data_IF_120756169332
#
_entry.id   IF_120756169332
#
_cell.length_a   1.000
_cell.length_b   1.000
_cell.length_c   1.000
_cell.angle_alpha   90.00
_cell.angle_beta   90.00
_cell.angle_gamma   90.00
#
_symmetry.space_group_name_H-M   'P 1'
#
loop_
_entity.id
_entity.type
_entity.pdbx_description
1 polymer ?
#
# COMPACT_ATOMS: atom_id res chain seq x y z
N UNK A 1 17.33 -3.65 10.49
CA UNK A 1 16.33 -2.65 9.75
C UNK A 1 17.44 -1.15 9.72
N UNK A 2 17.45 -0.52 8.58
CA UNK A 2 18.38 0.99 8.51
C UNK A 2 18.13 1.81 9.74
N UNK A 3 18.87 2.56 10.24
CA UNK A 3 18.17 3.88 11.28
C UNK A 3 18.09 4.94 10.06
N UNK A 4 18.68 5.00 9.14
CA UNK A 4 18.03 6.26 8.33
C UNK A 4 18.40 5.83 6.72
N UNK A 5 17.24 6.65 5.74
CA UNK A 5 16.88 6.35 4.57
C UNK A 5 17.28 7.42 3.52
N UNK A 6 18.51 7.46 2.34
CA UNK A 6 18.26 8.44 1.82
C UNK A 6 17.24 8.63 0.67
N UNK A 7 16.37 10.11 0.31
CA UNK A 7 15.33 10.00 -0.24
C UNK A 7 15.73 10.29 -1.89
N UNK A 8 15.12 10.10 -2.30
CA UNK A 8 15.21 10.69 -3.98
C UNK A 8 15.66 11.93 -4.59
N UNK A 9 14.60 12.64 -3.23
CA UNK A 9 14.11 14.03 -2.60
C UNK A 9 13.75 14.83 -2.17
N UNK A 10 13.42 15.79 -1.27
CA UNK A 10 12.36 16.10 -0.50
C UNK A 10 10.71 16.51 -0.75
N UNK A 11 10.15 17.38 -0.11
CA UNK A 11 8.78 18.23 -0.79
C UNK A 11 9.05 18.09 -2.49
N UNK A 12 10.08 18.74 -2.86
CA UNK A 12 10.41 19.04 -4.20
C UNK A 12 11.62 18.33 -4.94
N UNK A 13 11.94 18.39 -6.38
CA UNK A 13 12.88 17.76 -6.70
C UNK A 13 14.41 18.30 -6.42
N UNK A 14 14.35 19.87 -6.50
CA UNK A 14 15.85 20.60 -6.42
C UNK A 14 15.80 20.60 -4.75
N UNK A 15 15.02 19.58 -3.98
CA UNK A 15 15.63 19.80 -2.32
C UNK A 15 16.35 19.12 -2.39
N UNK A 16 18.14 18.42 -2.44
CA UNK A 16 18.78 17.44 -2.37
C UNK A 16 19.75 18.06 -1.52
N UNK A 17 20.92 17.08 -0.81
CA UNK A 17 20.36 16.01 -0.26
C UNK A 17 18.90 15.67 0.50
N UNK A 18 18.22 14.84 0.65
CA UNK A 18 16.96 14.75 1.68
C UNK A 18 17.15 12.90 2.18
N UNK A 19 16.29 13.20 3.39
CA UNK A 19 16.25 11.72 3.62
C UNK A 19 15.60 11.56 4.98
N UNK A 20 14.96 10.75 5.13
CA UNK A 20 14.15 9.84 6.50
C UNK A 20 15.33 9.33 7.63
N UNK A 21 15.12 9.28 8.82
CA UNK A 21 15.55 8.91 9.39
C UNK A 21 14.81 9.02 11.17
N UNK A 22 15.38 8.12 11.82
CA UNK A 22 14.48 7.63 13.34
C UNK A 22 15.98 8.66 14.27
N UNK A 23 15.68 9.25 15.58
CA UNK A 23 16.44 9.85 16.58
C UNK A 23 16.65 8.40 17.03
N UNK A 24 15.97 7.69 17.50
CA UNK A 24 16.30 6.29 18.02
C UNK A 24 15.80 5.24 17.94
N UNK A 25 16.46 4.14 17.57
CA UNK A 25 15.86 3.21 16.71
C UNK A 25 15.78 2.73 15.35
N UNK A 26 15.35 2.09 15.19
CA UNK A 26 15.55 1.41 13.38
C UNK A 26 14.12 2.34 12.67
N UNK A 27 13.84 2.35 11.31
CA UNK A 27 12.79 3.21 10.42
C UNK A 27 11.93 2.13 10.68
N UNK A 28 10.80 2.37 11.07
CA UNK A 28 9.78 1.00 11.11
C UNK A 28 9.45 0.83 9.58
N UNK A 29 9.98 1.14 8.78
CA UNK A 29 9.62 0.53 7.29
C UNK A 29 10.97 0.15 6.72
N UNK A 30 10.74 -0.91 5.66
CA UNK A 30 11.18 -1.50 4.58
C UNK A 30 11.26 -1.18 3.19
N UNK A 31 12.04 -0.32 2.90
CA UNK A 31 12.15 -0.29 1.26
C UNK A 31 12.38 -1.71 0.47
N UNK A 32 11.20 -2.47 0.06
CA UNK A 32 11.92 -3.79 -0.85
C UNK A 32 12.54 -3.59 -2.07
N UNK A 33 11.67 -2.43 -2.85
CA UNK A 33 12.08 -2.00 -4.00
C UNK A 33 11.86 -0.47 -4.90
N UNK A 34 12.80 -0.36 -5.48
CA UNK A 34 12.20 1.37 -5.96
C UNK A 34 13.19 2.59 -5.00
N UNK A 35 13.35 3.74 -5.32
CA UNK A 35 14.10 4.64 -3.96
C UNK A 35 13.00 5.67 -4.16
N UNK A 36 12.20 6.27 -3.47
CA UNK A 36 11.25 6.64 -2.88
C UNK A 36 11.56 8.13 -2.92
N UNK A 37 10.41 9.16 -2.55
CA UNK A 37 10.57 10.41 -2.62
C UNK A 37 9.92 10.92 -1.25
N UNK A 38 9.92 12.35 -0.48
CA UNK A 38 9.54 12.05 0.67
C UNK A 38 7.64 11.87 0.47
N UNK A 39 7.08 12.19 -0.47
CA UNK A 39 5.79 12.27 -1.01
C UNK A 39 5.07 10.70 -0.52
N UNK A 40 6.00 9.81 -1.09
CA UNK A 40 5.81 8.68 -1.01
C UNK A 40 5.68 7.99 0.18
N UNK A 41 6.70 8.37 1.00
CA UNK A 41 6.38 8.13 2.46
C UNK A 41 5.35 8.57 2.87
N UNK A 42 5.06 9.83 2.86
CA UNK A 42 3.57 10.46 3.57
C UNK A 42 2.31 9.74 3.17
N UNK A 43 2.66 9.38 1.77
CA UNK A 43 1.35 8.15 0.99
C UNK A 43 1.17 7.20 1.78
N UNK A 44 2.23 6.29 2.30
CA UNK A 44 2.91 5.06 2.52
C UNK A 44 2.29 5.30 4.47
N UNK A 45 2.77 6.19 4.80
CA UNK A 45 2.33 5.89 6.40
C UNK A 45 1.29 6.53 6.62
N UNK A 46 0.50 7.76 5.87
CA UNK A 46 -0.91 8.05 6.34
C UNK A 46 -1.48 6.53 5.87
N UNK A 47 -1.97 5.93 4.30
CA UNK A 47 -2.30 5.01 4.49
C UNK A 47 -2.35 3.90 5.35
N UNK A 48 -1.51 3.68 5.47
CA UNK A 48 -1.06 2.44 6.88
C UNK A 48 -1.65 2.75 7.96
N UNK A 49 -1.84 3.44 8.38
CA UNK A 49 -2.29 4.05 9.57
C UNK A 49 -4.05 3.90 9.32
N UNK A 50 -4.40 4.38 8.38
CA UNK A 50 -6.05 4.01 8.19
C UNK A 50 -6.44 2.61 7.55
N UNK A 51 -5.77 1.74 7.32
CA UNK A 51 -5.71 0.55 6.92
C UNK A 51 -5.60 -0.13 8.11
N UNK A 52 -4.55 0.25 8.94
CA UNK A 52 -4.87 -0.68 10.55
C UNK A 52 -5.88 -0.58 10.93
N UNK A 53 -6.25 0.88 11.18
CA UNK A 53 -7.60 1.44 11.99
C UNK A 53 -8.88 0.78 11.54
N UNK A 54 -9.01 0.47 10.08
CA UNK A 54 -10.15 0.16 9.46
C UNK A 54 -9.97 -1.66 9.65
N UNK A 55 -9.18 -2.65 9.67
CA UNK A 55 -8.85 -3.61 10.27
C UNK A 55 -9.48 -3.68 11.44
N UNK A 56 -8.97 -3.16 12.64
CA UNK A 56 -9.04 -3.17 14.19
C UNK A 56 -10.89 -2.88 14.34
N UNK A 57 -11.02 -2.03 13.13
CA UNK A 57 -12.58 -2.21 13.89
C UNK A 57 -13.40 -2.70 13.36
N UNK A 58 -13.06 -3.39 12.25
CA UNK A 58 -13.93 -4.25 11.43
C UNK A 58 -13.64 -5.98 11.54
N UNK A 59 -12.04 -6.19 12.11
CA UNK A 59 -11.68 -7.76 11.58
C UNK A 59 -11.47 -8.36 10.38
N UNK A 60 -11.86 -7.53 9.47
CA UNK A 60 -11.67 -7.50 7.91
C UNK A 60 -10.46 -7.17 7.30
N UNK A 61 -9.72 -7.82 6.55
CA UNK A 61 -8.62 -7.30 5.63
C UNK A 61 -9.24 -5.96 4.95
N UNK A 62 -8.25 -4.64 5.01
CA UNK A 62 -8.68 -3.47 4.15
C UNK A 62 -7.60 -3.06 3.66
N UNK A 63 -7.77 -2.14 2.87
CA UNK A 63 -7.16 -1.67 1.73
C UNK A 63 -7.22 -0.29 1.38
N UNK A 64 -6.22 1.14 0.90
CA UNK A 64 -6.29 1.97 0.72
C UNK A 64 -5.48 2.42 -0.54
N UNK A 65 -6.50 3.47 -1.23
CA UNK A 65 -5.84 4.27 -2.41
C UNK A 65 -5.89 5.56 -2.19
N UNK A 66 -4.37 6.10 -2.15
CA UNK A 66 -3.89 7.07 -1.23
C UNK A 66 -3.45 7.92 -2.76
N UNK A 67 -3.63 9.67 -2.69
CA UNK A 67 -2.92 10.47 -3.16
C UNK A 67 -2.86 11.82 -3.10
N UNK A 68 -1.81 11.59 -3.11
CA UNK A 68 -0.74 13.18 -2.39
C UNK A 68 -1.29 13.67 -1.05
N UNK A 69 -1.06 12.59 -0.45
CA UNK A 69 -1.72 12.53 1.18
C UNK A 69 -3.11 12.33 1.51
N UNK A 70 -3.97 12.17 0.70
CA UNK A 70 -5.14 11.88 1.38
C UNK A 70 -5.61 10.62 0.49
N UNK A 71 -7.16 9.87 1.08
CA UNK A 71 -7.10 8.45 0.42
C UNK A 71 -8.08 9.39 -0.68
N UNK A 72 -8.12 8.69 -1.49
CA UNK A 72 -8.89 8.63 -3.06
C UNK A 72 -10.36 7.38 -2.63
N UNK A 73 -9.93 6.66 -1.62
CA UNK A 73 -10.58 5.47 -1.09
C UNK A 73 -9.87 4.84 -0.75
N UNK A 74 -11.13 4.31 0.51
CA UNK A 74 -10.76 3.14 1.56
C UNK A 74 -11.86 1.77 1.97
N UNK A 75 -11.60 0.50 1.77
CA UNK A 75 -12.57 -0.34 1.98
C UNK A 75 -12.25 -1.29 2.72
N UNK A 76 -12.89 -2.19 2.94
CA UNK A 76 -12.63 -4.03 3.50
C UNK A 76 -13.18 -4.72 2.83
N UNK A 77 -13.06 -6.08 2.88
CA UNK A 77 -12.98 -7.11 1.84
C UNK A 77 -14.11 -7.72 2.07
N UNK A 78 -15.24 -7.06 1.88
CA UNK A 78 -16.55 -7.06 1.13
C UNK A 78 -16.54 -7.89 -0.21
N UNK A 79 -17.26 -8.89 -0.26
CA UNK A 79 -17.40 -9.74 -1.76
C UNK A 79 -18.34 -9.39 -2.74
N UNK A 80 -17.43 -8.70 -3.95
CA UNK A 80 -17.99 -7.72 -4.86
C UNK A 80 -18.73 -8.93 -5.91
N UNK A 81 -19.79 -8.02 -6.01
CA UNK A 81 -21.09 -9.47 -7.11
C UNK A 81 -20.65 -8.96 -8.20
N UNK A 82 -21.37 -9.21 -8.99
CA UNK A 82 -20.73 -9.87 -10.54
C UNK A 82 -21.23 -8.37 -11.25
N UNK A 83 -22.01 -7.37 -10.65
CA UNK A 83 -22.34 -5.77 -11.40
C UNK A 83 -21.61 -5.53 -10.88
N UNK A 84 -20.74 -5.01 -10.00
CA UNK A 84 -19.79 -4.77 -9.40
C UNK A 84 -18.27 -4.91 -9.69
N UNK A 85 -17.95 -6.56 -10.00
CA UNK A 85 -16.70 -6.77 -10.63
C UNK A 85 -16.54 -6.26 -11.78
N UNK A 86 -17.96 -6.16 -12.63
CA UNK A 86 -17.54 -5.53 -14.15
C UNK A 86 -17.64 -4.05 -14.54
N UNK A 87 -18.39 -3.30 -12.99
CA UNK A 87 -18.02 -2.04 -12.87
C UNK A 87 -16.43 -1.23 -12.37
N UNK A 88 -15.92 -2.52 -11.82
CA UNK A 88 -14.40 -1.72 -11.12
C UNK A 88 -13.26 -2.85 -12.42
N UNK A 89 -14.10 -3.45 -13.47
CA UNK A 89 -12.99 -4.07 -14.38
C UNK A 89 -12.11 -5.17 -13.35
N UNK A 90 -12.86 -6.04 -12.73
CA UNK A 90 -12.32 -6.90 -12.34
C UNK A 90 -12.77 -8.37 -12.24
N UNK A 91 -13.86 -8.54 -13.40
CA UNK A 91 -14.38 -10.16 -13.36
C UNK A 91 -13.95 -10.74 -13.93
N UNK A 92 -12.38 -10.50 -14.38
CA UNK A 92 -11.80 -11.81 -15.03
C UNK A 92 -10.57 -12.17 -14.31
N UNK A 93 -10.20 -11.71 -13.09
CA UNK A 93 -9.64 -11.96 -11.98
C UNK A 93 -10.33 -12.95 -10.76
N UNK A 94 -9.49 -13.92 -10.16
CA UNK A 94 -9.66 -14.24 -8.80
C UNK A 94 -9.56 -13.55 -8.02
N UNK A 95 -10.49 -13.17 -6.45
CA UNK A 95 -10.38 -12.40 -5.88
C UNK A 95 -10.00 -12.73 -4.58
N UNK A 96 -8.89 -12.59 -3.90
CA UNK A 96 -9.00 -13.02 -2.63
C UNK A 96 -9.63 -11.40 -1.47
N UNK A 97 -10.23 -11.89 -0.02
CA UNK A 97 -10.36 -10.95 0.33
C UNK A 97 -9.80 -9.34 0.51
N UNK A 98 -8.73 -9.51 0.43
CA UNK A 98 -7.51 -8.60 0.59
C UNK A 98 -7.52 -7.54 -0.89
N UNK A 99 -7.78 -8.61 -1.98
CA UNK A 99 -8.11 -8.41 -3.67
C UNK A 99 -9.52 -7.43 -3.74
N UNK A 100 -10.54 -7.69 -2.88
CA UNK A 100 -11.56 -7.10 -2.99
C UNK A 100 -11.60 -6.17 -2.04
N UNK A 101 -10.76 -5.88 -1.11
CA UNK A 101 -10.53 -4.59 -0.37
C UNK A 101 -10.23 -3.80 -1.36
N UNK A 102 -9.05 -3.98 -2.21
CA UNK A 102 -8.24 -3.14 -3.15
C UNK A 102 -9.02 -2.45 -3.87
N UNK A 103 -9.74 -3.39 -4.65
CA UNK A 103 -10.81 -3.51 -6.00
C UNK A 103 -11.59 -2.27 -5.82
N UNK A 104 -12.29 -2.47 -4.35
CA UNK A 104 -13.26 -1.43 -3.98
C UNK A 104 -12.57 -0.31 -3.50
N UNK A 105 -11.97 0.24 -3.02
CA UNK A 105 -11.15 1.04 -1.92
C UNK A 105 -10.62 2.17 -3.71
N UNK A 106 -10.12 1.39 -4.97
CA UNK A 106 -9.64 2.09 -5.67
C UNK A 106 -11.33 2.36 -6.54
N UNK A 107 -12.12 1.73 -6.40
CA UNK A 107 -13.14 1.70 -7.30
C UNK A 107 -13.90 3.05 -6.77
N UNK A 108 -14.12 3.57 -5.72
CA UNK A 108 -14.49 4.28 -4.90
C UNK A 108 -14.67 5.99 -5.98
N UNK A 109 -12.78 5.99 -6.49
CA UNK A 109 -12.64 6.84 -7.25
C UNK A 109 -11.68 6.67 -8.26
N UNK A 110 -12.07 6.07 -9.36
CA UNK A 110 -11.06 5.28 -10.39
C UNK A 110 -9.76 6.72 -10.72
N UNK A 111 -10.24 7.37 -11.19
CA UNK A 111 -9.78 9.01 -12.22
C UNK A 111 -8.60 9.37 -10.58
N UNK A 112 -9.03 9.62 -9.00
CA UNK A 112 -7.99 10.19 -8.31
C UNK A 112 -7.14 8.97 -8.37
N UNK A 113 -7.45 7.83 -8.36
CA UNK A 113 -6.44 6.64 -7.65
C UNK A 113 -5.68 6.23 -8.67
N UNK A 114 -5.31 7.37 -10.04
CA UNK A 114 -4.36 6.93 -10.92
C UNK A 114 -2.98 7.39 -10.77
N UNK A 115 -2.03 6.64 -10.39
CA UNK A 115 -0.77 6.50 -9.83
C UNK A 115 -1.03 6.73 -8.47
N UNK A 116 -1.62 5.96 -7.73
CA UNK A 116 -2.33 5.70 -6.11
C UNK A 116 -0.68 5.45 -5.64
N UNK A 117 -0.89 5.46 -4.29
CA UNK A 117 0.29 4.49 -3.45
C UNK A 117 -1.00 3.55 -2.18
N UNK A 118 -0.43 2.48 -2.32
CA UNK A 118 -1.13 1.32 -2.16
C UNK A 118 -1.45 0.80 -0.46
N UNK A 119 -2.28 1.13 0.14
CA UNK A 119 -1.38 0.63 1.46
C UNK A 119 -2.57 -0.81 1.58
N UNK A 120 -2.30 -2.30 2.24
CA UNK A 120 -2.88 -3.22 2.86
C UNK A 120 -2.36 -3.89 4.14
N UNK A 121 -4.10 -4.04 4.75
CA UNK A 121 -3.75 -4.67 6.02
C UNK A 121 -3.28 -5.62 6.54
N UNK A 122 -3.35 -6.68 5.39
CA UNK A 122 -2.76 -8.10 5.63
C UNK A 122 -1.49 -8.14 4.40
N UNK A 123 -1.11 -9.41 4.41
CA UNK A 123 0.12 -9.68 3.69
C UNK A 123 -0.21 -10.31 2.58
N UNK A 124 0.07 -9.36 1.15
CA UNK A 124 0.07 -8.70 -0.41
C UNK A 124 0.10 -10.63 -0.46
N UNK A 125 -1.02 -11.48 -1.37
CA UNK A 125 -1.03 -12.23 -1.97
C UNK A 125 -0.97 -12.07 -3.30
N UNK A 126 -1.11 -13.22 -4.36
CA UNK A 126 -0.87 -13.27 -5.68
C UNK A 126 -2.20 -12.50 -6.24
N UNK A 127 -3.36 -12.89 -5.51
CA UNK A 127 -4.25 -12.21 -6.51
C UNK A 127 -4.36 -10.56 -6.31
N UNK A 128 -4.22 -10.63 -5.17
CA UNK A 128 -4.33 -9.03 -4.88
C UNK A 128 -3.15 -8.17 -5.94
N UNK A 129 -2.42 -8.96 -6.06
CA UNK A 129 -0.71 -8.83 -6.82
C UNK A 129 -1.05 -8.44 -8.51
N UNK A 130 -1.86 -9.21 -8.83
CA UNK A 130 -2.39 -9.46 -10.06
C UNK A 130 -3.70 -8.40 -10.47
N UNK A 131 -4.44 -7.97 -9.67
CA UNK A 131 -5.18 -6.29 -9.72
C UNK A 131 -4.18 -5.54 -9.71
N UNK A 132 -3.62 -5.40 -8.59
CA UNK A 132 -2.40 -4.10 -8.29
C UNK A 132 -1.82 -4.24 -10.09
N UNK A 133 -1.03 -5.14 -10.23
CA UNK A 133 -0.37 -5.05 -11.65
C UNK A 133 -1.39 -4.25 -12.87
N UNK A 134 -2.07 -4.79 -12.82
CA UNK A 134 -2.71 -3.91 -14.00
C UNK A 134 -3.35 -2.56 -13.85
N UNK A 135 -3.16 -1.92 -12.71
CA UNK A 135 -3.75 -0.62 -12.58
C UNK A 135 -2.53 0.38 -12.18
N UNK A 136 -2.34 1.81 -12.96
CA UNK A 136 -1.25 2.44 -12.38
C UNK A 136 -1.16 2.87 -11.00
N UNK A 137 0.34 2.46 -10.45
CA UNK A 137 0.20 2.68 -9.08
C UNK A 137 1.63 3.16 -9.24
N UNK A 138 2.07 4.01 -7.86
CA UNK A 138 3.14 4.67 -7.46
C UNK A 138 3.85 3.55 -6.13
N UNK A 139 3.50 2.70 -5.66
CA UNK A 139 3.88 2.23 -4.58
C UNK A 139 2.69 1.32 -3.93
N UNK A 140 3.27 0.38 -2.83
CA UNK A 140 2.23 -0.54 -2.26
C UNK A 140 3.00 -0.70 -0.58
N UNK A 141 2.32 -0.49 0.11
CA UNK A 141 3.04 -0.98 1.61
C UNK A 141 1.64 -1.99 2.51
N UNK A 142 2.66 -3.13 2.53
CA UNK A 142 2.08 -3.78 3.31
C UNK A 142 2.87 -4.77 4.41
N UNK A 143 2.21 -5.24 5.56
CA UNK A 143 2.81 -5.74 6.65
C UNK A 143 3.94 -7.11 6.11
N UNK A 144 3.40 -7.88 4.60
CA UNK A 144 4.63 -8.66 4.07
C UNK A 144 4.24 -8.80 2.67
N UNK A 145 4.69 -9.71 1.81
CA UNK A 145 4.18 -9.90 0.79
C UNK A 145 4.22 -11.77 0.62
N UNK A 146 3.55 -12.35 -0.39
CA UNK A 146 3.90 -14.16 -0.62
C UNK A 146 4.76 -13.85 -1.69
N UNK A 147 5.69 -14.51 -2.14
CA UNK A 147 6.69 -14.82 -2.73
C UNK A 147 6.56 -14.41 -4.10
N UNK A 148 5.20 -15.25 -4.73
CA UNK A 148 4.69 -15.16 -6.03
C UNK A 148 4.10 -13.55 -5.92
N UNK A 149 3.52 -12.87 -4.90
CA UNK A 149 3.17 -11.52 -4.98
C UNK A 149 4.46 -10.57 -5.37
N UNK A 150 5.54 -10.47 -4.40
CA UNK A 150 6.69 -10.18 -4.75
C UNK A 150 7.54 -10.24 -6.58
N UNK A 151 7.23 -11.05 -6.57
CA UNK A 151 7.49 -11.56 -8.07
C UNK A 151 6.87 -10.51 -9.04
N UNK A 152 5.05 -10.52 -8.74
CA UNK A 152 4.52 -10.27 -9.95
C UNK A 152 4.80 -8.44 -9.70
N UNK A 153 5.09 -7.81 -8.47
CA UNK A 153 5.15 -6.42 -8.06
C UNK A 153 6.44 -5.94 -8.52
N UNK A 154 7.91 -7.06 -8.08
CA UNK A 154 8.90 -5.74 -8.80
C UNK A 154 8.84 -5.91 -10.32
N UNK A 155 8.08 -6.72 -10.79
CA UNK A 155 8.06 -6.34 -12.63
C UNK A 155 7.40 -5.09 -12.93
N UNK A 156 6.66 -4.80 -11.88
CA UNK A 156 5.63 -3.88 -12.44
C UNK A 156 6.33 -1.93 -12.57
N UNK A 157 8.00 -1.98 -11.77
CA UNK A 157 8.81 -0.73 -11.34
C UNK A 157 7.77 0.16 -10.61
N UNK A 158 7.09 -0.92 -9.20
CA UNK A 158 6.00 0.55 -8.43
C UNK A 158 7.39 0.44 -6.89
N UNK A 159 7.45 1.09 -6.22
CA UNK A 159 7.59 1.18 -5.33
C UNK A 159 7.29 0.04 -4.31
N UNK A 160 7.93 -0.79 -3.34
CA UNK A 160 7.35 -1.41 -2.24
C UNK A 160 7.79 -1.30 -1.09
N UNK A 161 7.41 -1.53 -0.36
CA UNK A 161 7.15 -1.11 1.68
C UNK A 161 6.95 -2.50 2.30
N UNK A 162 7.36 -2.71 3.61
CA UNK A 162 6.95 -3.27 4.20
C UNK A 162 7.22 -2.73 5.57
N UNK A 163 5.96 -2.56 6.83
CA UNK A 163 5.77 -2.15 7.96
C UNK A 163 6.15 -3.70 8.55
N UNK A 164 6.66 -2.74 10.02
CA UNK A 164 6.84 -3.82 11.27
C UNK A 164 5.62 -4.73 11.25
N UNK A 165 5.96 -5.88 11.57
CA UNK A 165 4.69 -7.12 11.97
C UNK A 165 3.72 -6.29 13.21
N UNK A 166 2.44 -6.82 13.33
CA UNK A 166 1.93 -6.39 14.21
C UNK A 166 2.23 -6.61 15.95
N UNK A 167 3.36 -7.94 15.70
CA UNK A 167 4.33 -8.01 17.25
C UNK A 167 5.04 -7.01 17.71
N UNK A 168 5.49 -5.92 16.82
CA UNK A 168 6.45 -5.19 17.33
C UNK A 168 5.04 -4.11 18.13
N UNK A 169 4.19 -3.89 17.77
CA UNK A 169 2.79 -3.30 18.46
C UNK A 169 2.59 -3.43 19.95
N UNK A 170 2.20 -4.23 19.87
CA UNK A 170 1.53 -5.27 21.18
C UNK A 170 3.27 -5.23 22.34
N UNK A 171 4.16 -4.81 22.38
CA UNK A 171 4.98 -4.74 23.45
C UNK A 171 5.18 -3.11 23.65
N UNK A 172 4.27 -2.01 22.98
CA UNK A 172 4.52 -0.56 23.40
C UNK A 172 2.81 -0.31 24.14
N UNK A 173 2.53 -1.22 24.73
CA UNK A 173 1.36 -0.84 25.78
C UNK A 173 1.51 -1.60 27.45
#
# INVERSE_FOLDING_TARGET
>A
MAKELELKYGCNPNQKPARIFMQEGELPIEVLNGRPGYINFMDALNGWQLVKELKEATGMPAATSFKHVSPAGAAIGLELDEIMKKIYFADDLPLSPLANAYVRARGADRMSSYGDFIALSDVCDAATARFINREVSDGVIAPGYTDEALEILKNKRCLLYTSPSPRDYAASR
#
